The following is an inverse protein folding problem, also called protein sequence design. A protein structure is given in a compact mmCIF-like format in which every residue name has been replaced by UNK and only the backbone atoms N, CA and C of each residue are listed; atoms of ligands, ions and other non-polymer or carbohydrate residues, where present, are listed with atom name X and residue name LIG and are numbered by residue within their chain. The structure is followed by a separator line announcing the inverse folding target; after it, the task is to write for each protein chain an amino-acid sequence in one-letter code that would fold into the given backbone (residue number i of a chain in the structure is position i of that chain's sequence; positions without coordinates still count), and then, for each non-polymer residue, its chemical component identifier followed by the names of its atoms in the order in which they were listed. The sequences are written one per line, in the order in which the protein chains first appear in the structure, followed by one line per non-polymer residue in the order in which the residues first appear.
data_IF_157604657963
#
_entry.id   IF_157604657963
#
_cell.length_a   1.000
_cell.length_b   1.000
_cell.length_c   1.000
_cell.angle_alpha   90.00
_cell.angle_beta   90.00
_cell.angle_gamma   90.00
#
_symmetry.space_group_name_H-M   'P 1'
#
loop_
_entity.id
_entity.type
_entity.pdbx_description
1 polymer ?
#
# COMPACT_ATOMS: atom_id res chain seq x y z
N UNK A 1 -6.25 -14.02 16.13
CA UNK A 1 -4.78 -14.07 16.09
C UNK A 1 -4.56 -13.94 14.38
N UNK A 2 -4.39 -15.04 14.14
CA UNK A 2 -3.89 -15.71 12.90
C UNK A 2 -4.52 -14.31 11.63
N UNK A 3 -5.89 -13.65 11.98
CA UNK A 3 -5.96 -12.77 10.89
C UNK A 3 -5.57 -11.60 10.70
N UNK A 4 -5.27 -10.75 12.41
CA UNK A 4 -4.46 -9.62 12.54
C UNK A 4 -3.02 -10.22 12.04
N UNK A 5 -2.28 -10.95 12.12
CA UNK A 5 -1.02 -11.51 11.79
C UNK A 5 -1.33 -11.13 10.22
N UNK A 6 -1.66 -12.21 9.91
CA UNK A 6 -2.25 -12.00 8.18
C UNK A 6 -2.31 -10.12 7.78
N UNK A 7 -3.32 -9.67 7.96
CA UNK A 7 -3.53 -8.24 7.85
C UNK A 7 -2.47 -7.97 7.98
N UNK A 8 -1.86 -7.95 8.92
CA UNK A 8 -0.26 -6.80 9.17
C UNK A 8 1.28 -7.33 8.19
N UNK A 9 0.66 -8.50 7.58
CA UNK A 9 1.72 -9.12 6.59
C UNK A 9 1.49 -8.50 5.20
N UNK A 10 0.09 -8.25 5.26
CA UNK A 10 -0.71 -7.95 3.94
C UNK A 10 0.25 -5.95 3.84
N UNK A 11 -0.71 -5.60 4.43
CA UNK A 11 -0.17 -4.51 5.00
C UNK A 11 1.27 -3.72 4.97
N UNK A 12 2.23 -4.52 5.68
CA UNK A 12 3.47 -4.21 5.57
C UNK A 12 4.02 -4.98 4.24
N UNK A 13 3.74 -5.59 3.87
CA UNK A 13 3.65 -5.88 2.13
C UNK A 13 3.85 -4.37 1.05
N UNK A 14 2.47 -4.35 1.28
CA UNK A 14 2.11 -2.89 0.71
C UNK A 14 2.61 -1.90 0.91
N UNK A 15 3.16 -1.38 2.06
CA UNK A 15 3.99 -0.21 2.50
C UNK A 15 5.39 -0.60 2.21
N UNK A 16 6.18 -1.75 2.19
CA UNK A 16 7.59 -1.89 2.01
C UNK A 16 7.52 -1.44 0.56
N UNK A 17 6.61 -2.39 -0.78
CA UNK A 17 6.58 -2.30 -2.11
C UNK A 17 6.67 -0.69 -2.15
N UNK A 18 5.30 -0.22 -2.06
CA UNK A 18 5.37 1.53 -2.07
C UNK A 18 6.98 2.32 -1.52
N UNK A 19 7.52 2.07 -0.35
CA UNK A 19 8.95 2.32 -0.37
C UNK A 19 9.92 1.78 -1.32
N UNK A 20 9.83 0.60 -1.65
CA UNK A 20 10.99 0.79 -2.72
C UNK A 20 10.67 0.83 -4.06
N UNK A 21 9.34 1.13 -4.61
CA UNK A 21 9.09 1.84 -5.70
C UNK A 21 9.44 3.59 -5.69
N UNK A 22 9.25 4.02 -4.50
CA UNK A 22 9.61 5.16 -4.14
C UNK A 22 10.95 5.99 -4.77
N UNK A 23 11.72 4.60 -3.56
CA UNK A 23 13.66 4.95 -3.63
C UNK A 23 14.42 4.49 -5.03
N UNK A 24 13.11 3.77 -5.54
CA UNK A 24 13.70 3.59 -7.63
C UNK A 24 13.16 4.75 -8.62
N UNK A 25 12.24 5.17 -8.10
CA UNK A 25 11.86 6.55 -8.79
C UNK A 25 12.36 8.11 -8.27
N UNK A 26 12.21 8.27 -7.62
CA UNK A 26 12.41 9.57 -6.71
C UNK A 26 13.68 10.27 -7.76
N UNK A 27 14.56 9.58 -8.30
CA UNK A 27 15.69 10.56 -8.99
C UNK A 27 15.22 10.81 -10.50
N UNK A 28 13.99 9.98 -10.71
CA UNK A 28 13.78 10.18 -12.10
C UNK A 28 13.03 10.99 -12.43
N UNK A 29 12.84 12.22 -13.96
CA UNK A 29 11.79 12.38 -13.92
C UNK A 29 10.89 12.99 -13.55
N UNK A 30 9.62 14.04 -13.16
CA UNK A 30 8.30 13.40 -12.73
C UNK A 30 7.26 13.16 -13.82
N UNK A 31 7.56 13.17 -15.17
CA UNK A 31 6.60 12.55 -16.22
C UNK A 31 6.62 10.93 -15.86
N UNK A 32 8.31 10.21 -15.55
CA UNK A 32 8.58 8.87 -15.41
C UNK A 32 8.00 8.91 -14.15
N UNK A 33 8.48 9.19 -13.15
CA UNK A 33 7.75 9.13 -11.64
C UNK A 33 6.35 9.11 -11.22
N UNK A 34 5.74 9.66 -11.68
CA UNK A 34 3.81 10.00 -11.60
C UNK A 34 3.66 8.55 -12.41
N UNK A 35 4.27 8.00 -13.93
CA UNK A 35 3.44 7.20 -14.26
C UNK A 35 3.82 5.93 -13.98
N UNK A 36 4.68 5.31 -13.19
CA UNK A 36 5.44 4.18 -12.54
C UNK A 36 4.93 4.29 -11.36
N UNK A 37 4.57 5.75 -10.51
CA UNK A 37 4.81 5.88 -8.99
C UNK A 37 2.72 5.41 -9.08
N UNK A 38 2.20 6.43 -9.95
CA UNK A 38 0.36 5.75 -10.05
C UNK A 38 0.25 4.31 -10.69
N UNK A 39 1.19 3.82 -11.60
CA UNK A 39 0.93 2.37 -11.97
C UNK A 39 1.10 1.25 -10.83
N UNK A 40 2.28 1.43 -9.62
CA UNK A 40 2.70 0.30 -8.88
C UNK A 40 1.34 0.58 -8.12
N UNK A 41 0.84 1.82 -7.30
CA UNK A 41 0.08 1.92 -6.88
C UNK A 41 -1.74 1.29 -7.41
N UNK A 42 -1.73 1.24 -8.46
CA UNK A 42 -2.85 0.89 -8.73
C UNK A 42 -2.27 -1.10 -8.91
N UNK A 43 -1.81 -1.21 -9.68
CA UNK A 43 -0.79 -2.96 -9.49
C UNK A 43 -0.69 -3.56 -8.15
N UNK A 44 -0.69 -2.61 -7.06
CA UNK A 44 -0.92 -2.82 -5.59
C UNK A 44 -2.05 -3.20 -5.24
N UNK A 45 -3.10 -2.60 -5.59
CA UNK A 45 -4.66 -2.33 -4.90
C UNK A 45 -5.01 -3.12 -5.67
N UNK A 46 -4.76 -3.93 -7.18
CA UNK A 46 -5.43 -5.40 -7.76
C UNK A 46 -4.32 -7.06 -6.77
N UNK A 47 -3.37 -6.39 -6.28
CA UNK A 47 -2.91 -7.35 -5.46
C UNK A 47 -3.58 -7.61 -4.14
N UNK A 48 -3.67 -6.54 -3.82
CA UNK A 48 -4.50 -6.84 -2.54
C UNK A 48 -5.72 -7.21 -2.01
N UNK A 49 -6.44 -6.57 -3.47
CA UNK A 49 -7.89 -7.37 -3.42
C UNK A 49 -8.02 -8.83 -4.01
N UNK A 50 -6.61 -9.18 -4.29
CA UNK A 50 -6.85 -10.94 -4.80
C UNK A 50 -6.65 -11.13 -3.36
N UNK A 51 -5.87 -10.87 -2.34
CA UNK A 51 -5.50 -11.78 -1.42
C UNK A 51 -6.35 -11.25 -0.21
N UNK A 52 -7.32 -10.29 -0.38
CA UNK A 52 -8.45 -10.09 0.41
C UNK A 52 -9.19 -11.42 -0.07
N UNK A 53 -9.85 -11.25 -1.47
CA UNK A 53 -10.25 -12.93 -1.44
C UNK A 53 -9.78 -14.04 -1.14
N UNK A 54 -8.40 -14.29 -1.35
CA UNK A 54 -7.61 -15.54 -0.89
C UNK A 54 -8.16 -15.62 0.78
N UNK A 55 -7.85 -14.50 1.41
CA UNK A 55 -8.32 -14.70 3.33
C UNK A 55 -9.83 -14.87 3.41
N UNK A 56 -10.28 -14.21 2.47
CA UNK A 56 -11.80 -14.48 3.36
C UNK A 56 -12.81 -15.62 2.35
N UNK A 57 -12.37 -16.10 1.41
CA UNK A 57 -12.89 -17.34 0.42
C UNK A 57 -12.36 -18.22 0.64
N UNK A 58 -10.84 -18.92 0.97
CA UNK A 58 -9.72 -19.66 0.86
C UNK A 58 -9.91 -19.92 2.78
N UNK A 59 -9.41 -18.91 3.14
CA UNK A 59 -8.95 -18.99 4.76
C UNK A 59 -10.09 -19.14 5.67
N UNK A 60 -11.25 -18.09 5.41
CA UNK A 60 -12.46 -18.48 6.41
C UNK A 60 -11.96 -17.29 7.43
N UNK A 61 -11.58 -16.34 6.98
CA UNK A 61 -11.18 -15.41 8.14
C UNK A 61 -11.97 -14.52 8.49
N UNK A 62 -12.12 -14.14 9.80
CA UNK A 62 -13.42 -13.55 10.54
C UNK A 62 -13.08 -12.31 9.77
N UNK A 63 -13.94 -11.96 9.53
CA UNK A 63 -14.10 -10.12 8.52
C UNK A 63 -14.10 -9.05 9.32
N UNK A 64 -14.47 -8.77 10.34
CA UNK A 64 -14.41 -7.52 11.30
C UNK A 64 -13.14 -7.42 11.64
N UNK A 65 -12.28 -8.50 12.47
CA UNK A 65 -10.88 -8.24 12.83
C UNK A 65 -9.77 -8.57 11.72
N UNK A 66 -10.29 -8.77 10.64
CA UNK A 66 -9.01 -8.68 9.60
C UNK A 66 -9.25 -7.43 8.78
N UNK A 67 -10.58 -6.37 8.78
CA UNK A 67 -11.02 -5.46 8.21
C UNK A 67 -10.35 -4.56 9.06
N UNK A 68 -10.37 -4.54 10.40
CA UNK A 68 -10.16 -3.41 11.45
C UNK A 68 -8.23 -2.62 11.48
N UNK A 69 -7.63 -4.62 11.26
CA UNK A 69 -6.35 -4.52 11.14
C UNK A 69 -5.61 -4.09 10.17
N UNK A 70 -6.17 -4.95 8.60
CA UNK A 70 -5.79 -4.36 7.35
C UNK A 70 -6.41 -2.67 7.06
N UNK A 71 -7.05 -2.31 7.55
CA UNK A 71 -7.35 -0.50 7.48
C UNK A 71 -6.39 0.04 8.48
N UNK A 72 -6.02 -0.02 9.36
CA UNK A 72 -5.13 0.26 10.52
C UNK A 72 -3.75 0.42 9.48
N UNK A 73 -3.07 -0.54 9.15
CA UNK A 73 -1.91 -0.59 8.40
C UNK A 73 -2.03 -0.39 6.62
N UNK A 74 -2.96 -0.37 6.00
CA UNK A 74 -3.36 0.39 4.57
C UNK A 74 -3.50 1.83 5.03
N UNK A 75 -3.93 2.43 5.59
CA UNK A 75 -3.68 4.16 6.36
C UNK A 75 -2.47 4.47 6.28
N UNK A 76 -1.96 3.86 7.23
CA UNK A 76 -0.24 4.51 7.04
C UNK A 76 0.34 4.13 5.83
N UNK A 77 0.21 3.47 5.41
CA UNK A 77 0.47 2.83 3.61
C UNK A 77 0.39 4.10 2.94
N UNK A 78 -1.10 4.95 2.72
CA UNK A 78 -1.38 5.56 2.01
C UNK A 78 -0.92 6.72 2.74
N UNK A 79 -0.66 7.40 3.76
CA UNK A 79 -0.02 8.35 4.10
C UNK A 79 0.48 8.42 3.93
N UNK A 80 2.25 7.47 3.96
CA UNK A 80 3.44 7.77 3.63
C UNK A 80 3.48 7.78 2.24
N UNK A 81 2.85 7.37 1.18
CA UNK A 81 2.53 7.74 -0.24
C UNK A 81 1.97 9.15 -0.36
N UNK A 82 1.96 9.26 0.49
CA UNK A 82 1.10 11.18 0.39
C UNK A 82 2.08 12.06 0.57
N UNK A 83 3.14 11.11 1.05
CA UNK A 83 4.28 12.43 1.91
C UNK A 83 5.38 11.98 0.95
N UNK A 84 5.35 11.24 0.28
CA UNK A 84 6.12 10.81 -1.18
C UNK A 84 6.18 11.70 -2.16
N UNK A 85 4.75 11.89 -2.64
CA UNK A 85 4.12 12.50 -3.97
C UNK A 85 4.63 13.61 -3.43
N UNK A 86 4.15 14.40 -2.24
CA UNK A 86 4.57 15.73 -1.90
C UNK A 86 6.14 16.37 -1.86
N UNK A 87 6.89 15.02 -1.15
CA UNK A 87 8.40 15.42 -1.23
C UNK A 87 9.08 15.40 -2.65
N UNK A 88 8.29 14.83 -3.65
CA UNK A 88 8.35 14.89 -5.15
C UNK A 88 8.06 16.17 -5.97
N UNK A 89 7.21 16.75 -5.38
CA UNK A 89 6.42 17.40 -6.00
C UNK A 89 6.30 19.21 -5.26
N UNK A 90 6.83 19.11 -3.92
CA UNK A 90 6.11 20.11 -2.91
C UNK A 90 4.52 20.41 -2.88
N UNK A 91 3.69 19.94 -3.36
CA UNK A 91 2.76 19.70 -3.42
C UNK A 91 1.75 20.59 -1.70
N UNK A 92 2.51 20.15 -1.04
CA UNK A 92 1.41 20.39 0.45
C UNK A 92 2.15 21.56 0.68
N UNK A 93 3.31 21.90 0.37
CA UNK A 93 4.33 23.41 1.11
C UNK A 93 4.37 23.08 2.33
N UNK A 94 4.62 21.82 3.45
CA UNK A 94 5.13 21.60 4.22
C UNK A 94 6.60 21.51 4.60
#
# INVERSE_FOLDING_TARGET
MKEIVTALLISLFNLFSGILVYKILIRKSDKIFYKYFFGSILFRYVINLFLLWACFKLLNYEKLTFALSYLIGTFFAILIEIIYLNKKSNFLNL
#
